data_IF_911551824686
#
_entry.id   IF_911551824686
#
_cell.length_a   1.000
_cell.length_b   1.000
_cell.length_c   1.000
_cell.angle_alpha   90.00
_cell.angle_beta   90.00
_cell.angle_gamma   90.00
#
_symmetry.space_group_name_H-M   'P 1'
#
loop_
_entity.id
_entity.type
_entity.pdbx_description
1 polymer ?
#
# COMPACT_ATOMS: atom_id res chain seq x y z
N UNK A 1 -4.82 -16.44 7.92
CA UNK A 1 -3.71 -15.86 7.40
C UNK A 1 -2.62 -16.98 7.88
N UNK A 2 -2.97 -17.30 9.16
CA UNK A 2 -1.57 -18.19 9.61
C UNK A 2 -1.71 -19.48 9.08
N UNK A 3 -2.72 -20.36 8.69
CA UNK A 3 -2.55 -21.49 7.96
C UNK A 3 -2.35 -21.53 6.12
N UNK A 4 -2.52 -20.30 5.30
CA UNK A 4 -2.20 -20.19 4.15
C UNK A 4 -1.23 -19.05 3.75
N UNK A 5 -0.92 -18.07 4.30
CA UNK A 5 -0.76 -16.56 3.95
C UNK A 5 1.05 -16.81 5.01
N UNK A 6 1.00 -16.66 5.83
CA UNK A 6 2.21 -16.70 7.14
C UNK A 6 3.37 -17.51 6.76
N UNK A 7 2.91 -18.74 6.35
CA UNK A 7 3.48 -19.59 6.10
C UNK A 7 4.55 -19.92 4.79
N UNK A 8 3.79 -18.53 4.38
CA UNK A 8 5.06 -19.18 2.61
C UNK A 8 6.49 -18.32 3.30
N UNK A 9 7.38 -19.30 2.26
CA UNK A 9 8.66 -18.72 2.68
C UNK A 9 8.97 -16.98 2.37
N UNK A 10 8.99 -16.39 1.11
CA UNK A 10 9.03 -15.22 0.91
C UNK A 10 7.95 -14.30 1.22
N UNK A 11 6.64 -14.72 2.12
CA UNK A 11 6.37 -13.61 3.28
C UNK A 11 7.06 -13.86 4.48
N UNK A 12 7.05 -14.47 4.59
CA UNK A 12 7.58 -14.87 6.38
C UNK A 12 9.34 -13.94 5.99
N UNK A 13 9.92 -14.35 5.04
CA UNK A 13 11.14 -13.60 4.53
C UNK A 13 10.50 -12.03 4.89
N UNK A 14 10.00 -11.58 4.04
CA UNK A 14 9.63 -10.25 4.03
C UNK A 14 9.18 -9.73 5.47
N UNK A 15 7.62 -10.21 6.05
CA UNK A 15 7.39 -9.78 6.95
C UNK A 15 8.69 -9.57 8.30
N UNK A 16 9.77 -10.67 7.99
CA UNK A 16 10.70 -10.75 9.56
C UNK A 16 11.65 -9.43 9.17
N UNK A 17 12.17 -9.19 7.57
CA UNK A 17 13.05 -8.31 7.08
C UNK A 17 13.05 -6.95 7.26
N UNK A 18 11.45 -6.59 6.35
CA UNK A 18 11.15 -5.48 5.62
C UNK A 18 10.22 -4.87 6.93
N UNK A 19 9.83 -5.36 8.21
CA UNK A 19 8.63 -4.97 9.20
C UNK A 19 9.22 -5.12 10.57
N UNK A 20 8.47 -4.66 11.42
CA UNK A 20 8.56 -4.80 13.05
C UNK A 20 7.14 -5.65 13.27
N UNK A 21 7.07 -6.66 13.00
CA UNK A 21 5.41 -7.72 13.16
C UNK A 21 5.32 -7.46 14.63
N UNK A 22 3.91 -7.29 14.94
CA UNK A 22 3.65 -6.94 15.97
C UNK A 22 1.78 -7.76 15.65
N UNK A 23 1.73 -9.19 16.76
CA UNK A 23 0.48 -9.83 16.63
C UNK A 23 -0.19 -9.81 18.03
N UNK A 24 -1.64 -9.13 18.04
CA UNK A 24 -2.18 -8.31 18.97
C UNK A 24 -3.97 -9.53 19.25
N UNK A 25 -3.72 -9.79 19.93
CA UNK A 25 -4.83 -10.32 20.42
C UNK A 25 -6.51 -8.96 20.09
N UNK A 26 -7.70 -9.33 18.77
CA UNK A 26 -8.53 -8.41 18.90
C UNK A 26 -8.88 -7.76 19.43
N UNK A 27 -9.33 -8.32 20.92
CA UNK A 27 -10.04 -7.30 21.91
C UNK A 27 -8.82 -6.64 23.18
N UNK A 28 -7.67 -7.05 22.68
CA UNK A 28 -6.32 -6.47 23.75
C UNK A 28 -6.86 -4.90 23.69
N UNK A 29 -7.40 -4.43 24.81
CA UNK A 29 -7.08 -3.12 24.90
C UNK A 29 -5.87 -2.45 25.85
N UNK A 30 -4.98 -1.28 25.43
CA UNK A 30 -6.12 -0.03 24.75
C UNK A 30 -5.83 -0.51 23.18
N UNK A 31 -5.57 -1.19 22.59
CA UNK A 31 -5.37 -1.24 21.19
C UNK A 31 -6.45 -1.32 20.06
N UNK A 32 -7.20 -2.48 20.70
CA UNK A 32 -8.85 -2.86 20.11
C UNK A 32 -9.62 -1.44 20.07
N UNK A 33 -9.44 -0.75 20.84
CA UNK A 33 -10.21 0.40 20.98
C UNK A 33 -9.72 1.14 20.06
N UNK A 34 -8.28 2.35 19.77
CA UNK A 34 -7.17 3.07 19.40
C UNK A 34 -7.35 2.66 18.06
N UNK A 35 -7.32 1.62 17.11
CA UNK A 35 -7.14 1.23 16.27
C UNK A 35 -8.63 0.91 15.44
N UNK A 36 -9.79 0.49 16.56
CA UNK A 36 -11.09 0.80 15.88
C UNK A 36 -11.66 -0.77 15.57
N UNK A 37 -10.85 -1.71 16.28
CA UNK A 37 -10.83 -3.31 15.74
C UNK A 37 -11.76 -3.76 15.88
N UNK A 38 -12.79 -3.86 15.05
CA UNK A 38 -14.48 -4.07 15.23
C UNK A 38 -14.14 -6.03 14.66
N UNK A 39 -13.64 -6.29 13.22
CA UNK A 39 -13.32 -7.78 12.52
C UNK A 39 -12.28 -7.95 12.63
N UNK A 40 -12.09 -9.45 12.17
CA UNK A 40 -10.68 -10.22 11.83
C UNK A 40 -10.55 -10.80 11.01
N UNK A 41 -8.99 -11.34 9.67
CA UNK A 41 -7.90 -10.16 10.35
C UNK A 41 -8.10 -8.76 10.35
N UNK A 42 -7.96 -7.46 11.16
CA UNK A 42 -7.14 -6.38 10.58
C UNK A 42 -5.78 -6.29 10.66
N UNK A 43 -5.32 -5.89 9.43
CA UNK A 43 -4.03 -5.34 9.27
C UNK A 43 -4.12 -4.34 9.04
N UNK A 44 -2.75 -3.13 10.07
CA UNK A 44 -2.47 -2.10 9.98
C UNK A 44 -1.14 -1.93 10.03
N UNK A 45 -1.18 -1.08 9.20
CA UNK A 45 0.66 -0.43 8.88
C UNK A 45 1.09 1.35 9.79
N UNK A 46 1.34 0.67 10.91
CA UNK A 46 2.01 2.28 11.35
C UNK A 46 3.41 2.88 11.39
N UNK A 47 3.53 4.15 11.60
CA UNK A 47 4.82 4.82 11.07
C UNK A 47 5.66 4.35 12.71
N UNK A 48 6.70 5.21 13.00
CA UNK A 48 7.31 4.80 14.69
C UNK A 48 6.58 5.85 16.15
N UNK A 49 5.48 6.50 14.95
CA UNK A 49 4.87 7.52 15.90
C UNK A 49 3.42 6.97 16.50
N UNK A 50 3.61 5.31 15.67
CA UNK A 50 1.90 5.03 15.75
C UNK A 50 0.65 5.19 15.00
N UNK A 51 1.01 6.59 14.19
CA UNK A 51 0.13 6.81 12.94
C UNK A 51 -0.16 5.34 11.84
N UNK A 52 -1.54 5.05 11.90
CA UNK A 52 -1.93 4.31 11.10
C UNK A 52 -1.93 5.21 9.37
N UNK A 53 -1.06 4.30 8.73
CA UNK A 53 -1.04 4.86 7.02
C UNK A 53 -2.01 3.89 6.43
N UNK A 54 -1.95 2.83 6.69
CA UNK A 54 -2.84 2.00 5.74
C UNK A 54 -3.34 0.97 6.65
N UNK A 55 -4.44 0.17 5.60
CA UNK A 55 -5.22 -0.82 6.58
C UNK A 55 -5.82 -1.60 5.66
N UNK A 56 -5.82 -3.04 5.86
CA UNK A 56 -6.48 -4.16 5.73
C UNK A 56 -8.13 -5.06 6.54
N UNK A 57 -8.77 -5.58 5.79
CA UNK A 57 -9.35 -6.15 6.36
C UNK A 57 -10.22 -7.61 5.71
N UNK A 58 -10.29 -8.34 6.85
CA UNK A 58 -10.23 -10.03 6.08
C UNK A 58 -9.12 -10.66 5.68
N UNK A 59 -9.26 -11.78 4.96
CA UNK A 59 -8.10 -12.76 4.71
C UNK A 59 -7.42 -11.71 3.47
N UNK A 60 -6.26 -11.93 3.10
CA UNK A 60 -5.54 -11.63 2.33
C UNK A 60 -4.62 -12.89 1.78
N UNK A 61 -4.64 -13.52 0.91
CA UNK A 61 -3.95 -14.41 0.14
C UNK A 61 -2.93 -14.29 -0.14
N UNK A 62 -1.28 -14.58 0.04
CA UNK A 62 0.17 -14.81 -0.31
C UNK A 62 0.90 -14.03 -0.99
N UNK A 63 -0.33 -13.92 -2.62
CA UNK A 63 0.25 -13.18 -3.64
C UNK A 63 -0.04 -11.47 -3.20
N UNK A 64 -0.77 -11.56 -2.15
CA UNK A 64 -1.64 -9.86 -2.07
C UNK A 64 -0.98 -9.35 -0.83
N UNK A 65 -0.40 -9.87 0.06
CA UNK A 65 0.48 -9.54 1.20
C UNK A 65 1.68 -8.91 1.22
N UNK A 66 2.44 -9.05 0.50
CA UNK A 66 3.73 -8.05 0.29
C UNK A 66 3.34 -6.64 -0.34
N UNK A 67 2.63 -7.14 -1.52
CA UNK A 67 2.60 -5.98 -2.74
C UNK A 67 1.48 -4.98 -1.59
N UNK A 68 0.45 -5.16 -0.88
CA UNK A 68 -0.08 -4.44 0.70
C UNK A 68 1.09 -3.75 1.32
N UNK A 69 1.73 -5.22 1.80
CA UNK A 69 2.69 -4.40 2.76
C UNK A 69 3.48 -2.85 2.16
N UNK A 70 4.06 -3.38 1.11
CA UNK A 70 4.59 -2.41 0.10
C UNK A 70 3.93 -1.00 0.31
N UNK A 71 2.84 -1.31 -0.09
CA UNK A 71 2.06 -0.29 -0.10
C UNK A 71 1.94 0.89 0.95
N UNK A 72 1.61 -0.31 2.27
CA UNK A 72 1.15 0.62 3.48
C UNK A 72 2.97 1.37 3.75
N UNK A 73 4.10 0.61 3.25
CA UNK A 73 5.08 1.03 3.70
C UNK A 73 5.23 2.78 2.88
N UNK A 74 5.23 2.64 1.46
CA UNK A 74 5.21 3.77 0.22
C UNK A 74 4.10 4.54 1.09
N UNK A 75 3.23 4.84 1.52
CA UNK A 75 2.50 5.40 2.31
C UNK A 75 2.86 6.09 3.61
N UNK A 76 3.58 5.80 4.00
CA UNK A 76 4.39 6.12 5.63
C UNK A 76 5.66 7.31 4.97
N UNK A 77 6.21 6.28 3.82
CA UNK A 77 7.11 7.02 3.45
C UNK A 77 6.68 8.39 2.39
N UNK A 78 5.44 8.62 2.18
CA UNK A 78 5.23 9.55 1.27
C UNK A 78 4.39 10.93 2.33
N UNK A 79 3.74 10.12 3.47
CA UNK A 79 2.77 11.06 4.72
C UNK A 79 4.38 11.77 5.22
N UNK A 80 5.41 11.04 5.24
CA UNK A 80 6.45 11.72 5.77
C UNK A 80 7.00 12.74 4.58
N UNK A 81 6.73 13.16 3.60
CA UNK A 81 7.32 13.55 2.33
C UNK A 81 8.77 12.73 1.80
N UNK A 82 9.20 11.69 2.14
CA UNK A 82 10.10 11.01 1.72
C UNK A 82 10.02 10.37 0.55
N UNK A 83 9.77 10.93 -0.57
CA UNK A 83 9.09 10.98 -2.32
C UNK A 83 9.66 9.94 -2.80
N UNK A 84 11.33 10.44 -2.43
CA UNK A 84 12.71 9.18 -3.12
C UNK A 84 12.21 7.60 -2.89
N UNK A 85 12.07 7.41 -1.41
CA UNK A 85 12.16 6.73 -0.96
C UNK A 85 10.62 5.68 -1.19
N UNK A 86 9.23 6.53 -1.19
CA UNK A 86 8.39 5.77 -1.42
C UNK A 86 8.50 5.44 -2.97
N UNK A 87 8.74 6.62 -3.72
CA UNK A 87 9.04 6.11 -5.65
C UNK A 87 10.21 5.03 -5.80
N UNK A 88 11.10 4.20 -5.20
CA UNK A 88 11.51 2.89 -5.08
C UNK A 88 10.95 2.27 -4.42
N UNK A 89 9.73 2.06 -3.78
CA UNK A 89 9.04 0.86 -3.10
C UNK A 89 7.79 0.90 -3.84
N UNK A 90 7.44 1.64 -4.37
CA UNK A 90 6.60 1.81 -5.89
C UNK A 90 7.04 1.25 -6.76
N UNK A 91 8.57 1.43 -7.49
CA UNK A 91 8.71 0.69 -8.51
C UNK A 91 9.16 -0.85 -8.40
N UNK A 92 9.19 -1.07 -7.14
CA UNK A 92 9.72 -2.91 -6.62
C UNK A 92 8.37 -3.12 -6.27
N UNK A 93 7.15 -2.66 -5.98
CA UNK A 93 5.84 -2.92 -6.41
C UNK A 93 5.41 -3.60 -7.61
N UNK A 94 5.16 -2.15 -8.48
CA UNK A 94 5.18 -2.01 -10.11
C UNK A 94 5.56 -3.23 -10.46
N UNK A 95 6.97 -3.42 -10.43
CA UNK A 95 7.80 -4.06 -11.21
C UNK A 95 7.48 -5.80 -10.70
N UNK A 96 7.46 -5.91 -9.14
CA UNK A 96 7.67 -7.74 -8.77
C UNK A 96 5.54 -7.88 -8.82
N UNK A 97 4.77 -7.29 -8.71
CA UNK A 97 3.73 -7.55 -8.51
C UNK A 97 3.16 -6.56 -9.03
N UNK A 98 2.93 -6.33 -10.66
CA UNK A 98 1.90 -5.82 -11.47
C UNK A 98 0.48 -6.02 -11.64
N UNK A 99 0.08 -7.38 -10.98
CA UNK A 99 -1.49 -8.04 -11.32
C UNK A 99 -1.84 -7.54 -9.64
N UNK A 100 -1.08 -7.38 -8.88
CA UNK A 100 -1.91 -7.14 -7.25
C UNK A 100 -2.85 -6.10 -7.22
N UNK A 101 -3.72 -6.76 -6.43
CA UNK A 101 -4.97 -5.85 -6.17
C UNK A 101 -4.48 -4.08 -5.46
N UNK A 102 -3.01 -3.80 -5.11
CA UNK A 102 -2.42 -2.64 -4.93
C UNK A 102 -1.64 -2.37 -5.95
N UNK A 103 -1.55 -2.79 -6.88
CA UNK A 103 -1.13 -2.08 -8.25
C UNK A 103 -1.73 -1.11 -9.33
N UNK A 104 -3.16 -0.85 -8.76
CA UNK A 104 -3.37 0.32 -8.98
C UNK A 104 -3.35 1.79 -8.24
N UNK A 105 -3.71 1.37 -7.02
CA UNK A 105 -3.00 2.34 -6.00
C UNK A 105 -1.99 2.76 -6.07
N UNK A 106 -0.75 1.71 -6.22
CA UNK A 106 0.84 2.14 -6.25
C UNK A 106 1.08 3.05 -7.82
N UNK A 107 0.06 2.86 -8.91
CA UNK A 107 0.23 3.85 -10.16
C UNK A 107 -0.26 4.90 -9.63
N UNK A 108 -1.17 5.15 -8.93
CA UNK A 108 -1.75 6.29 -8.67
C UNK A 108 -0.68 7.08 -7.43
N UNK A 109 -0.64 6.90 -6.59
CA UNK A 109 0.62 7.34 -5.44
C UNK A 109 1.69 7.07 -6.10
N UNK A 110 2.28 6.69 -7.14
CA UNK A 110 3.69 7.10 -8.34
C UNK A 110 3.38 8.46 -8.79
N UNK A 111 2.24 8.87 -9.27
CA UNK A 111 2.10 9.92 -9.87
C UNK A 111 2.19 10.79 -9.21
N UNK A 112 1.23 10.91 -7.94
CA UNK A 112 0.96 12.15 -6.79
C UNK A 112 2.27 11.82 -6.22
N UNK A 113 3.05 11.08 -6.32
CA UNK A 113 4.62 11.45 -5.23
C UNK A 113 5.79 11.99 -6.13
N UNK A 114 5.89 11.96 -7.83
CA UNK A 114 6.31 12.55 -8.46
C UNK A 114 6.31 13.64 -8.78
N UNK A 115 4.91 14.35 -9.07
CA UNK A 115 4.16 15.03 -8.64
C UNK A 115 4.84 16.25 -7.81
N UNK A 116 5.01 15.70 -6.39
CA UNK A 116 4.70 16.65 -5.09
C UNK A 116 6.54 16.56 -4.89
N UNK A 117 7.76 15.63 -5.91
CA UNK A 117 8.86 15.98 -5.50
C UNK A 117 8.99 16.84 -6.78
N UNK A 118 8.64 17.04 -7.91
CA UNK A 118 8.84 17.77 -8.99
C UNK A 118 8.22 19.20 -9.10
N UNK A 119 6.89 18.96 -9.04
CA UNK A 119 5.99 20.17 -9.28
C UNK A 119 5.47 20.01 -10.46
N UNK A 120 6.39 18.92 -11.39
CA UNK A 120 5.61 18.44 -12.59
C UNK A 120 4.20 17.97 -12.54
N UNK A 121 3.07 18.59 -13.66
CA UNK A 121 2.11 18.02 -13.66
C UNK A 121 2.14 16.62 -14.21
N UNK A 122 2.93 16.04 -15.07
CA UNK A 122 2.59 15.18 -16.36
C UNK A 122 2.49 14.13 -15.35
N UNK A 123 3.31 13.80 -14.96
CA UNK A 123 3.00 12.41 -14.01
C UNK A 123 2.41 11.37 -13.41
N UNK A 124 1.29 12.84 -13.56
CA UNK A 124 -0.56 12.90 -12.90
C UNK A 124 -1.35 12.32 -14.36
N UNK A 125 -1.05 13.00 -15.33
CA UNK A 125 -1.45 12.32 -16.35
C UNK A 125 -0.58 10.62 -17.09
N UNK A 126 0.14 10.85 -16.99
CA UNK A 126 0.89 9.34 -17.07
C UNK A 126 0.38 8.50 -16.28
N UNK A 127 0.35 8.75 -15.08
CA UNK A 127 -0.69 7.62 -14.03
C UNK A 127 -2.29 7.37 -14.67
N UNK A 128 -2.88 8.32 -15.01
CA UNK A 128 -4.14 8.37 -15.18
C UNK A 128 -4.60 7.29 -16.65
N UNK A 129 -3.39 7.87 -17.51
CA UNK A 129 -3.50 7.31 -19.02
C UNK A 129 -2.98 5.43 -18.79
N UNK A 130 -2.09 5.23 -18.08
CA UNK A 130 -1.79 3.59 -17.17
C UNK A 130 -2.83 3.17 -16.38
N UNK A 131 -3.22 4.09 -15.88
CA UNK A 131 -4.73 3.36 -14.90
C UNK A 131 -6.18 3.00 -16.22
N UNK A 132 -6.19 4.40 -16.85
CA UNK A 132 -7.09 3.94 -18.14
C UNK A 132 -7.05 2.77 -18.66
N UNK A 133 -5.74 2.36 -19.10
CA UNK A 133 -5.13 1.55 -19.97
C UNK A 133 -5.35 -0.47 -19.12
N UNK A 134 -5.22 0.09 -18.12
CA UNK A 134 -4.29 -1.53 -17.55
C UNK A 134 -5.31 -2.08 -16.55
N UNK A 135 -6.26 -1.02 -15.88
CA UNK A 135 -6.93 -1.07 -14.36
C UNK A 135 -8.17 -0.47 -14.84
N UNK A 136 -9.10 0.09 -16.13
CA UNK A 136 -9.91 0.68 -16.11
C UNK A 136 -10.90 0.72 -15.16
N UNK A 137 -11.60 -0.16 -14.50
CA UNK A 137 -12.16 -0.80 -13.64
C UNK A 137 -12.03 -0.71 -12.27
N UNK A 138 -10.73 -0.27 -12.05
CA UNK A 138 -10.19 0.02 -10.66
C UNK A 138 -10.77 1.28 -9.78
N UNK A 139 -11.02 1.45 -9.08
CA UNK A 139 -11.17 2.50 -8.48
C UNK A 139 -10.28 3.99 -8.57
N UNK A 140 -9.00 3.70 -8.59
CA UNK A 140 -7.96 4.51 -9.00
C UNK A 140 -7.96 4.92 -10.07
N UNK A 141 -8.52 4.31 -11.01
CA UNK A 141 -8.89 4.70 -12.86
C UNK A 141 -9.65 6.09 -12.01
N UNK A 142 -11.04 5.57 -11.69
CA UNK A 142 -11.99 6.78 -10.99
C UNK A 142 -11.50 7.97 -11.00
N UNK A 143 -10.31 8.00 -9.06
CA UNK A 143 -9.86 8.94 -8.54
C UNK A 143 -8.62 10.09 -9.56
N UNK A 144 -8.22 9.33 -10.33
CA UNK A 144 -7.38 9.69 -11.52
C UNK A 144 -7.68 10.57 -12.54
N UNK A 145 -8.99 10.61 -12.65
CA UNK A 145 -9.93 10.68 -13.79
C UNK A 145 -9.60 12.60 -14.41
N UNK A 146 -9.34 13.12 -13.09
CA UNK A 146 -9.45 14.73 -13.55
C UNK A 146 -8.39 14.94 -14.17
N UNK A 147 -7.22 14.00 -14.17
CA UNK A 147 -5.95 14.25 -14.41
C UNK A 147 -5.59 13.96 -16.03
N UNK A 148 -6.53 13.59 -16.33
CA UNK A 148 -6.80 13.63 -18.13
C UNK A 148 -6.94 15.04 -18.81
N UNK A 149 -7.08 16.33 -18.15
CA UNK A 149 -7.01 17.65 -18.63
C UNK A 149 -5.29 18.57 -18.23
N UNK A 150 -4.68 17.64 -17.62
CA UNK A 150 -3.50 17.96 -17.66
C UNK A 150 -2.58 18.12 -18.76
#
# INVERSE_FOLDING_TARGET
MDAVTYPQEAVAEFVSTRTVPLRIPSDAQPYAGQFNVKWTPTLVTLDRDGTEHHRTLGFLPPEELIPSLLLGSVKCHFDAERFEAALKELDELLSQYPKSDAAPEAIFVRGVARYKHTGDPKPLKEAYEKLAADYPDSPWAKRALPYRLL
#
